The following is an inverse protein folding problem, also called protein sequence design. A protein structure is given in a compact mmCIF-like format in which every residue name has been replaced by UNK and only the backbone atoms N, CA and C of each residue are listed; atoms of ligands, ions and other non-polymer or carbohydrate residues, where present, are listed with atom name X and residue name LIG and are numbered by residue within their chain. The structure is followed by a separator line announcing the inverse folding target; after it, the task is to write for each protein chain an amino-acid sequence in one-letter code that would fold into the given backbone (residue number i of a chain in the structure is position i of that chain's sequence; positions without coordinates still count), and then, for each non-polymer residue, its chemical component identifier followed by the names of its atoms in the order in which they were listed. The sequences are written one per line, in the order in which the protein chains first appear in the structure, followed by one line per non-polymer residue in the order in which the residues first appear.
data_IF_349700979851
#
_entry.id   IF_349700979851
#
_cell.length_a   1.000
_cell.length_b   1.000
_cell.length_c   1.000
_cell.angle_alpha   90.00
_cell.angle_beta   90.00
_cell.angle_gamma   90.00
#
_symmetry.space_group_name_H-M   'P 1'
#
loop_
_entity.id
_entity.type
_entity.pdbx_description
1 polymer ?
#
# COMPACT_ATOMS: atom_id res chain seq x y z
N UNK A 1 4.65 0.75 -10.44
CA UNK A 1 4.45 1.73 -9.18
C UNK A 1 5.36 1.51 -8.12
N UNK A 2 4.89 2.38 -7.60
CA UNK A 2 5.86 2.75 -5.66
C UNK A 2 6.17 2.06 -4.96
N UNK A 3 5.50 0.98 -4.52
CA UNK A 3 5.67 0.22 -4.07
C UNK A 3 6.78 -1.04 -4.18
N UNK A 4 6.50 -1.41 -5.39
CA UNK A 4 7.71 -2.69 -5.77
C UNK A 4 9.04 -2.33 -5.78
N UNK A 5 9.32 -0.37 -5.43
CA UNK A 5 10.58 0.35 -4.35
C UNK A 5 10.82 -0.23 -3.44
N UNK A 6 9.83 -0.27 -2.86
CA UNK A 6 9.46 -0.55 -0.98
C UNK A 6 10.33 -2.09 -1.06
N UNK A 7 9.54 -2.85 -1.60
CA UNK A 7 8.94 -4.23 -1.61
C UNK A 7 10.55 -4.71 -1.99
N UNK A 8 11.37 -4.79 -3.13
CA UNK A 8 12.89 -4.97 -3.59
C UNK A 8 13.74 -5.18 -2.55
N UNK A 9 13.86 -4.25 -1.35
CA UNK A 9 14.52 -3.70 -0.66
C UNK A 9 13.96 -4.84 1.02
N UNK A 10 13.53 -5.45 0.62
CA UNK A 10 12.87 -6.05 2.08
C UNK A 10 12.66 -7.65 1.28
N UNK A 11 13.30 -8.92 2.41
CA UNK A 11 12.91 -10.31 1.79
C UNK A 11 11.55 -10.63 2.67
N UNK A 12 10.68 -10.41 1.60
CA UNK A 12 9.19 -10.70 1.73
C UNK A 12 9.34 -11.73 0.81
N UNK A 13 7.97 -12.55 1.64
CA UNK A 13 7.33 -13.93 0.70
C UNK A 13 6.46 -13.38 -0.58
N UNK A 14 6.72 -14.37 -1.38
CA UNK A 14 5.54 -14.27 -2.77
C UNK A 14 4.12 -13.99 -2.09
N UNK A 15 3.40 -14.46 -1.33
CA UNK A 15 2.53 -13.87 -0.91
C UNK A 15 1.95 -12.82 -0.22
N UNK A 16 2.94 -12.61 0.38
CA UNK A 16 3.17 -11.07 1.56
C UNK A 16 3.19 -10.32 0.68
N UNK A 17 4.20 -10.58 -0.79
CA UNK A 17 4.07 -9.46 -2.09
C UNK A 17 2.66 -9.24 -2.62
N UNK A 18 2.14 -10.14 -2.50
CA UNK A 18 0.61 -10.42 -3.39
C UNK A 18 -0.25 -9.64 -2.73
N UNK A 19 -0.61 -9.67 -1.16
CA UNK A 19 -1.32 -8.95 -0.13
C UNK A 19 -0.39 -7.27 -0.18
N UNK A 20 0.25 -6.79 0.04
CA UNK A 20 1.01 -5.64 0.11
C UNK A 20 0.42 -4.74 -1.24
N UNK A 21 0.87 -5.80 -2.34
CA UNK A 21 0.55 -4.92 -3.84
C UNK A 21 -0.85 -4.66 -3.88
N UNK A 22 -1.78 -6.40 -3.80
CA UNK A 22 -3.16 -5.95 -3.73
C UNK A 22 -3.82 -4.49 -2.73
N UNK A 23 -3.41 -4.53 -1.51
CA UNK A 23 -3.95 -3.56 -0.97
C UNK A 23 -3.66 -2.05 -1.58
N UNK A 24 -2.23 -1.96 -2.09
CA UNK A 24 -1.93 -0.71 -2.52
C UNK A 24 -2.45 -0.20 -3.14
N UNK A 25 -3.08 -1.43 -4.46
CA UNK A 25 -3.66 -0.56 -6.06
C UNK A 25 -5.31 -0.69 -5.40
N UNK A 26 -5.72 -1.23 -4.37
CA UNK A 26 -6.99 -1.17 -3.48
C UNK A 26 -7.12 0.81 -3.04
N UNK A 27 -5.91 0.61 -2.26
CA UNK A 27 -6.26 2.40 -1.36
C UNK A 27 -5.89 3.25 -3.24
N UNK A 28 -5.28 3.15 -4.06
CA UNK A 28 -5.29 4.00 -5.01
C UNK A 28 -6.28 4.30 -5.68
N UNK A 29 -6.83 3.04 -5.69
CA UNK A 29 -8.51 3.02 -6.52
C UNK A 29 -9.45 4.37 -5.43
N UNK A 30 -9.44 3.65 -4.40
CA UNK A 30 -10.52 4.00 -3.26
C UNK A 30 -10.15 6.04 -3.13
N UNK A 31 -8.67 5.97 -3.39
CA UNK A 31 -8.53 7.89 -3.30
C UNK A 31 -8.61 8.09 -4.89
N UNK A 32 -9.07 7.76 -5.88
CA UNK A 32 -9.04 8.23 -6.77
C UNK A 32 -7.50 8.69 -7.79
N UNK A 33 -6.54 7.97 -7.29
CA UNK A 33 -5.57 8.62 -7.77
C UNK A 33 -4.73 6.89 -8.92
N UNK A 34 -5.24 7.59 -10.19
CA UNK A 34 -4.99 6.81 -11.30
C UNK A 34 -3.60 7.37 -12.19
N UNK A 35 -2.81 8.31 -11.90
CA UNK A 35 -1.26 8.93 -12.37
C UNK A 35 -0.51 7.95 -11.24
N UNK A 36 0.09 6.50 -11.60
CA UNK A 36 0.57 5.91 -11.23
C UNK A 36 2.34 6.38 -10.80
N UNK A 37 2.52 7.51 -11.28
CA UNK A 37 4.06 7.68 -10.90
C UNK A 37 3.88 9.10 -9.65
N UNK A 38 2.66 9.55 -9.84
CA UNK A 38 2.73 11.08 -9.18
C UNK A 38 3.46 10.68 -7.55
N UNK A 39 4.21 11.83 -6.75
CA UNK A 39 5.06 11.19 -5.69
C UNK A 39 3.99 11.03 -4.38
N UNK A 40 2.59 11.72 -4.35
CA UNK A 40 1.49 10.86 -3.73
C UNK A 40 1.43 9.24 -3.50
N UNK A 41 1.71 8.96 -4.64
CA UNK A 41 1.87 7.24 -4.87
C UNK A 41 2.71 6.71 -3.77
N UNK A 42 4.07 7.48 -3.48
CA UNK A 42 5.09 6.61 -2.89
C UNK A 42 4.59 6.74 -1.33
N UNK A 43 3.85 8.05 -1.01
CA UNK A 43 3.41 8.00 0.66
C UNK A 43 2.30 6.95 0.58
N UNK A 44 1.55 6.56 -0.16
CA UNK A 44 0.79 5.29 -0.41
C UNK A 44 1.43 4.55 -0.22
N UNK A 45 1.89 4.02 -1.15
CA UNK A 45 2.96 2.81 -0.88
C UNK A 45 3.56 2.23 0.48
N UNK A 46 4.34 3.47 1.11
CA UNK A 46 5.26 3.82 2.35
C UNK A 46 4.05 3.06 3.34
N UNK A 47 3.35 3.89 3.17
CA UNK A 47 1.72 3.74 4.29
C UNK A 47 1.21 2.50 4.17
N UNK A 48 0.85 1.82 3.50
CA UNK A 48 0.44 0.26 3.16
C UNK A 48 1.56 -0.24 4.00
N UNK A 49 2.78 -0.18 3.18
CA UNK A 49 3.93 -1.30 3.77
C UNK A 49 4.23 -0.74 5.31
N UNK A 50 4.09 0.33 6.31
CA UNK A 50 4.05 0.59 7.80
C UNK A 50 2.94 -0.61 8.73
N UNK A 51 1.76 -0.37 7.87
CA UNK A 51 0.54 -1.28 8.52
C UNK A 51 0.73 -2.55 7.74
N UNK A 52 0.80 -3.40 7.11
CA UNK A 52 1.38 -4.19 6.58
C UNK A 52 2.22 -5.26 7.68
N UNK A 53 3.27 -4.41 7.69
CA UNK A 53 4.21 -4.73 9.05
C UNK A 53 3.62 -4.88 10.86
N UNK A 54 2.18 -4.34 11.15
CA UNK A 54 2.08 -4.47 12.05
C UNK A 54 1.21 -6.14 12.07
N UNK A 55 1.44 -6.84 11.21
CA UNK A 55 0.90 -7.72 11.29
C UNK A 55 -0.53 -8.24 10.62
N UNK A 56 -0.96 -7.63 9.96
CA UNK A 56 -1.68 -7.19 9.30
C UNK A 56 -2.07 -8.07 8.17
N UNK A 57 -2.79 -9.29 7.72
CA UNK A 57 -2.91 -9.85 6.51
C UNK A 57 -4.13 -9.61 5.49
N UNK A 58 -5.34 -8.99 5.79
CA UNK A 58 -6.18 -8.72 4.94
C UNK A 58 -5.79 -7.03 4.27
N UNK A 59 -5.67 -7.36 2.88
CA UNK A 59 -5.48 -6.31 1.65
C UNK A 59 -6.18 -5.32 2.43
N UNK A 60 -7.62 -5.76 2.26
CA UNK A 60 -8.63 -5.00 2.29
C UNK A 60 -8.82 -3.77 3.81
N UNK A 61 -8.39 -4.63 4.33
CA UNK A 61 -7.79 -3.68 6.10
C UNK A 61 -6.89 -3.17 6.13
N UNK A 62 -5.71 -3.16 5.36
CA UNK A 62 -4.50 -2.87 5.48
C UNK A 62 -4.81 -1.34 4.59
N UNK A 63 -5.68 -1.73 3.21
CA UNK A 63 -6.56 -0.53 2.32
C UNK A 63 -7.02 0.18 3.36
N UNK A 64 -8.15 0.27 4.10
CA UNK A 64 -9.13 0.31 5.18
C UNK A 64 -8.18 1.72 6.09
N UNK A 65 -7.20 1.19 6.44
CA UNK A 65 -6.25 1.68 7.45
C UNK A 65 -5.49 2.65 6.83
N UNK A 66 -5.14 2.33 5.79
CA UNK A 66 -4.28 3.73 5.28
C UNK A 66 -5.11 4.55 4.32
N UNK A 67 -6.28 4.58 3.95
CA UNK A 67 -6.77 5.76 3.71
C UNK A 67 -7.48 6.69 5.27
N UNK A 68 -7.89 5.81 6.26
CA UNK A 68 -8.23 6.65 7.25
C UNK A 68 -6.65 7.55 7.78
N UNK A 69 -5.42 6.90 8.17
CA UNK A 69 -4.55 7.46 8.20
C UNK A 69 -3.68 8.67 7.35
N UNK A 70 -4.57 8.66 6.19
CA UNK A 70 -3.96 9.44 5.34
C UNK A 70 -4.84 10.66 5.33
N UNK A 71 -5.74 10.58 6.26
CA UNK A 71 -6.81 11.66 6.79
C UNK A 71 -7.74 12.33 5.49
N UNK A 72 -7.61 11.67 3.86
CA UNK A 72 -8.77 11.86 3.18
C UNK A 72 -9.62 11.68 3.17
N UNK A 73 -10.70 12.79 3.62
CA UNK A 73 -12.07 12.65 3.88
C UNK A 73 -12.95 13.67 2.80
#
# INVERSE_FOLDING_TARGET
MAIYKLIQNTPLGPDEVRRLVAAYEETLRALGLKKRDDPITRIVAKKVFEIAQTGIEDPAEISKLAIERLGIH
#
